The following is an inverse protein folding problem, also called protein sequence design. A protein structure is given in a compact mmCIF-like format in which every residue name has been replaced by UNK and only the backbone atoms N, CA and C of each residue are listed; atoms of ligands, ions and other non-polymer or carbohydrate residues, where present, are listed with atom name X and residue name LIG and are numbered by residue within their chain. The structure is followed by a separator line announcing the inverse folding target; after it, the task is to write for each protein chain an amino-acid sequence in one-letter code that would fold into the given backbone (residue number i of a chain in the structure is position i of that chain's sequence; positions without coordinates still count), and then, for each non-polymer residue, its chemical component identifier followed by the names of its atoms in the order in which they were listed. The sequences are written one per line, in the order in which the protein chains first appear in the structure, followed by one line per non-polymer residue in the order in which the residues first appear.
data_IF_444473246328
#
_entry.id   IF_444473246328
#
_cell.length_a   1.000
_cell.length_b   1.000
_cell.length_c   1.000
_cell.angle_alpha   90.00
_cell.angle_beta   90.00
_cell.angle_gamma   90.00
#
_symmetry.space_group_name_H-M   'P 1'
#
loop_
_entity.id
_entity.type
_entity.pdbx_description
1 polymer ?
#
# COMPACT_ATOMS: atom_id res chain seq x y z
N UNK A 1 -25.57 8.61 -89.15
CA UNK A 1 -24.83 7.77 -87.69
C UNK A 1 -23.90 6.35 -88.46
N UNK A 2 -22.13 6.50 -88.45
CA UNK A 2 -21.78 5.50 -88.63
C UNK A 2 -21.66 4.37 -88.10
N UNK A 3 -21.73 3.08 -88.59
CA UNK A 3 -21.58 1.88 -87.53
C UNK A 3 -20.81 1.85 -86.79
N UNK A 4 -19.42 2.50 -87.45
CA UNK A 4 -18.18 2.89 -86.13
C UNK A 4 -18.01 3.76 -84.89
N UNK A 5 -19.14 4.66 -84.93
CA UNK A 5 -19.44 4.89 -83.42
C UNK A 5 -20.15 4.70 -83.06
N UNK A 6 -21.43 3.93 -83.24
CA UNK A 6 -22.16 2.59 -82.20
C UNK A 6 -21.12 2.28 -81.45
N UNK A 7 -20.66 1.63 -82.02
CA UNK A 7 -19.51 0.87 -81.66
C UNK A 7 -18.44 1.24 -80.56
N UNK A 8 -17.70 2.07 -80.78
CA UNK A 8 -17.07 3.10 -79.85
C UNK A 8 -17.66 3.51 -78.23
N UNK A 9 -18.90 3.86 -78.75
CA UNK A 9 -19.92 4.08 -77.80
C UNK A 9 -20.44 3.15 -76.93
N UNK A 10 -20.21 1.80 -77.11
CA UNK A 10 -21.08 0.57 -76.73
C UNK A 10 -19.89 0.19 -75.74
N UNK A 11 -18.72 0.12 -76.58
CA UNK A 11 -17.05 -0.04 -75.81
C UNK A 11 -16.23 0.94 -74.66
N UNK A 12 -16.90 1.68 -74.80
CA UNK A 12 -16.26 2.95 -73.53
C UNK A 12 -17.62 2.49 -72.73
N UNK A 13 -18.60 2.21 -72.31
CA UNK A 13 -19.73 1.94 -71.77
C UNK A 13 -19.34 0.95 -70.61
N UNK A 14 -19.05 -0.25 -71.64
CA UNK A 14 -18.48 -1.61 -71.17
C UNK A 14 -17.44 -1.32 -69.82
N UNK A 15 -16.29 -0.23 -70.46
CA UNK A 15 -15.24 -0.32 -69.72
C UNK A 15 -15.83 0.74 -68.37
N UNK A 16 -16.28 1.78 -68.78
CA UNK A 16 -17.17 2.42 -67.46
C UNK A 16 -17.57 1.37 -66.17
N UNK A 17 -18.33 0.51 -66.86
CA UNK A 17 -19.18 -0.27 -66.07
C UNK A 17 -18.25 -1.07 -65.30
N UNK A 18 -16.81 -1.52 -66.17
CA UNK A 18 -16.07 -2.80 -65.22
C UNK A 18 -15.24 -2.04 -64.58
N UNK A 19 -14.56 -0.31 -64.50
CA UNK A 19 -14.48 0.37 -63.74
C UNK A 19 -15.16 0.69 -62.69
N UNK A 20 -15.98 0.68 -62.55
CA UNK A 20 -17.07 1.20 -61.83
C UNK A 20 -17.41 0.11 -60.60
N UNK A 21 -17.56 -1.59 -61.13
CA UNK A 21 -17.33 -2.69 -60.56
C UNK A 21 -16.46 -3.07 -59.78
N UNK A 22 -14.99 -2.70 -60.44
CA UNK A 22 -13.66 -2.79 -60.09
C UNK A 22 -13.65 -2.30 -58.65
N UNK A 23 -14.22 -0.71 -58.71
CA UNK A 23 -13.97 0.39 -57.61
C UNK A 23 -15.24 -0.31 -56.28
N UNK A 24 -16.31 -0.61 -56.52
CA UNK A 24 -17.01 -1.32 -55.43
C UNK A 24 -16.30 -2.05 -55.00
N UNK A 25 -15.77 -3.41 -55.94
CA UNK A 25 -15.57 -4.22 -55.29
C UNK A 25 -14.08 -4.01 -54.27
N UNK A 26 -13.18 -3.18 -54.53
CA UNK A 26 -12.30 -1.68 -54.02
C UNK A 26 -12.57 -1.67 -52.93
N UNK A 27 -13.37 -1.12 -52.60
CA UNK A 27 -14.22 -0.46 -50.81
C UNK A 27 -14.90 -1.26 -50.48
N UNK A 28 -15.57 -2.53 -50.87
CA UNK A 28 -15.76 -3.37 -49.91
C UNK A 28 -15.36 -4.23 -49.12
N UNK A 29 -13.74 -4.53 -50.54
CA UNK A 29 -12.94 -4.89 -49.29
C UNK A 29 -11.92 -4.36 -48.21
N UNK A 30 -11.74 -3.22 -48.66
CA UNK A 30 -11.24 -2.30 -47.59
C UNK A 30 -12.36 -1.94 -46.41
N UNK A 31 -13.30 -2.18 -46.62
CA UNK A 31 -14.76 -1.84 -45.51
C UNK A 31 -14.07 -3.31 -45.07
N UNK A 32 -14.35 -4.21 -45.37
CA UNK A 32 -14.14 -5.67 -44.55
C UNK A 32 -13.28 -5.63 -43.64
N UNK A 33 -11.63 -5.19 -44.28
CA UNK A 33 -10.33 -5.27 -44.03
C UNK A 33 -10.31 -3.99 -42.52
N UNK A 34 -10.81 -2.65 -42.91
CA UNK A 34 -11.35 -1.54 -41.97
C UNK A 34 -12.42 -1.51 -40.65
N UNK A 35 -13.52 -2.94 -41.31
CA UNK A 35 -13.97 -2.89 -39.97
C UNK A 35 -13.00 -4.29 -38.70
N UNK A 36 -12.59 -5.26 -38.98
CA UNK A 36 -12.23 -6.16 -38.72
C UNK A 36 -10.77 -5.46 -37.96
N UNK A 37 -10.06 -4.54 -38.54
CA UNK A 37 -9.27 -3.54 -37.72
C UNK A 37 -9.85 -2.92 -36.43
N UNK A 38 -10.65 -2.57 -36.89
CA UNK A 38 -11.72 -1.50 -35.66
C UNK A 38 -11.60 -2.52 -34.35
N UNK A 39 -12.94 -3.54 -34.85
CA UNK A 39 -13.10 -4.66 -33.87
C UNK A 39 -11.26 -5.40 -33.03
N UNK A 40 -10.46 -5.15 -33.40
CA UNK A 40 -9.08 -5.71 -33.16
C UNK A 40 -8.61 -4.48 -32.00
N UNK A 41 -8.69 -3.35 -32.54
CA UNK A 41 -8.27 -2.12 -31.89
C UNK A 41 -9.35 -2.31 -30.36
N UNK A 42 -10.73 -2.56 -30.50
CA UNK A 42 -11.51 -2.32 -29.23
C UNK A 42 -11.08 -3.69 -28.43
N UNK A 43 -10.93 -4.79 -29.06
CA UNK A 43 -10.77 -5.81 -28.34
C UNK A 43 -9.23 -5.38 -27.56
N UNK A 44 -8.26 -4.79 -27.83
CA UNK A 44 -6.90 -4.48 -27.54
C UNK A 44 -7.40 -3.34 -26.44
N UNK A 45 -7.69 -2.52 -26.13
CA UNK A 45 -8.23 -1.44 -25.19
C UNK A 45 -8.96 -1.88 -24.32
N UNK A 46 -9.98 -3.13 -24.35
CA UNK A 46 -10.89 -4.05 -23.53
C UNK A 46 -9.83 -4.86 -22.66
N UNK A 47 -8.48 -5.11 -23.53
CA UNK A 47 -7.43 -6.52 -22.68
C UNK A 47 -7.08 -5.25 -21.80
N UNK A 48 -6.68 -4.40 -22.45
CA UNK A 48 -5.62 -3.00 -21.31
C UNK A 48 -6.21 -2.52 -20.37
N UNK A 49 -7.77 -2.40 -20.60
CA UNK A 49 -8.66 -1.94 -19.75
C UNK A 49 -8.38 -3.19 -18.26
N UNK A 50 -9.08 -4.07 -19.17
CA UNK A 50 -9.18 -5.55 -17.87
C UNK A 50 -7.86 -5.39 -16.95
N UNK A 51 -6.90 -5.68 -17.66
CA UNK A 51 -5.47 -5.51 -17.22
C UNK A 51 -4.77 -4.58 -15.74
N UNK A 52 -5.16 -3.20 -16.54
CA UNK A 52 -5.00 -2.12 -15.70
C UNK A 52 -5.45 -2.36 -14.18
N UNK A 53 -6.77 -2.79 -14.68
CA UNK A 53 -7.89 -2.93 -12.98
C UNK A 53 -7.46 -4.23 -11.90
N UNK A 54 -6.94 -4.64 -12.70
CA UNK A 54 -6.40 -6.14 -11.99
C UNK A 54 -5.32 -5.94 -11.11
N UNK A 55 -4.14 -5.02 -11.89
CA UNK A 55 -2.81 -4.53 -11.20
C UNK A 55 -3.19 -3.33 -10.21
N UNK A 56 -3.98 -2.37 -10.40
CA UNK A 56 -4.57 -2.08 -9.40
C UNK A 56 -4.64 -2.09 -8.07
N UNK A 57 -5.83 -3.38 -7.92
CA UNK A 57 -6.12 -4.23 -7.31
C UNK A 57 -5.16 -5.18 -6.38
N UNK A 58 -4.24 -5.81 -7.11
CA UNK A 58 -2.97 -6.45 -6.36
C UNK A 58 -1.87 -5.85 -6.18
N UNK A 59 -2.00 -4.68 -5.78
CA UNK A 59 -1.09 -3.63 -4.94
C UNK A 59 -1.56 -3.35 -3.55
N UNK A 60 -2.90 -3.44 -3.30
CA UNK A 60 -2.88 -3.09 -1.82
C UNK A 60 -3.74 -4.32 -1.13
N UNK A 61 -3.94 -4.82 -0.24
CA UNK A 61 -3.95 -5.38 0.67
C UNK A 61 -4.87 -4.99 2.29
N UNK A 62 -5.69 -5.59 2.67
CA UNK A 62 -6.27 -5.62 4.12
C UNK A 62 -5.29 -6.59 5.27
N UNK A 63 -5.14 -5.94 6.46
CA UNK A 63 -4.50 -6.55 7.21
C UNK A 63 -5.33 -5.99 9.12
N UNK A 64 -5.71 -7.21 9.58
CA UNK A 64 -6.50 -6.28 10.72
C UNK A 64 -7.20 -5.17 11.07
N UNK A 65 -7.80 -4.66 9.59
CA UNK A 65 -8.61 -3.97 9.91
C UNK A 65 -8.51 -2.41 8.97
N UNK A 66 -6.49 -2.69 8.66
CA UNK A 66 -6.00 -1.03 8.63
C UNK A 66 -5.22 -1.91 6.73
N UNK A 67 -5.57 -1.30 6.07
CA UNK A 67 -5.50 -0.97 4.38
C UNK A 67 -3.80 -0.70 3.86
N UNK A 68 -3.25 -1.65 3.45
CA UNK A 68 -1.91 -1.81 3.40
C UNK A 68 -1.94 -1.42 1.67
N UNK A 69 -0.74 -0.91 1.21
CA UNK A 69 -0.28 -0.91 -0.31
C UNK A 69 1.36 -1.48 -0.47
N UNK A 70 1.25 -2.52 -1.25
CA UNK A 70 2.34 -2.54 -2.66
C UNK A 70 3.30 -1.25 -2.75
N UNK A 71 4.39 -0.46 -2.98
CA UNK A 71 5.22 0.65 -3.28
C UNK A 71 6.40 0.21 -3.95
N UNK A 72 7.28 -0.86 -3.74
CA UNK A 72 8.36 -1.58 -4.00
C UNK A 72 9.53 -1.50 -2.90
N UNK A 73 10.47 -2.07 -3.08
CA UNK A 73 11.79 -3.02 -2.74
C UNK A 73 12.33 -2.45 -1.40
N UNK A 74 12.41 -0.97 -1.20
CA UNK A 74 13.22 -0.93 0.47
C UNK A 74 12.37 -1.19 1.59
N UNK A 75 11.42 -0.56 1.85
CA UNK A 75 9.73 -0.59 2.38
C UNK A 75 8.81 -1.02 1.86
N UNK A 76 8.36 -2.17 1.20
CA UNK A 76 7.46 -2.70 0.00
C UNK A 76 5.86 -1.92 0.63
N UNK A 77 5.51 -2.31 2.01
CA UNK A 77 4.80 -1.83 2.55
C UNK A 77 4.46 -0.67 3.17
N UNK A 78 3.38 -0.10 2.06
CA UNK A 78 2.90 1.93 2.76
C UNK A 78 1.48 1.52 3.33
N UNK A 79 1.31 2.62 4.59
CA UNK A 79 0.42 2.30 4.99
C UNK A 79 -0.35 4.03 5.59
N UNK A 80 -1.48 4.46 5.02
CA UNK A 80 -1.88 5.83 5.53
C UNK A 80 -2.30 5.18 7.10
N UNK A 81 -2.25 6.77 7.63
CA UNK A 81 -2.39 6.99 9.24
C UNK A 81 -3.36 7.72 9.30
N UNK A 82 -4.74 6.75 9.84
CA UNK A 82 -5.73 8.05 10.32
C UNK A 82 -5.76 9.05 10.75
N UNK A 83 -5.41 10.21 11.06
CA UNK A 83 -5.40 11.49 11.71
C UNK A 83 -6.34 11.69 11.85
N UNK A 84 -6.90 11.11 12.88
CA UNK A 84 -8.30 11.71 13.88
C UNK A 84 -8.28 13.07 14.51
N UNK A 85 -8.42 14.23 14.47
CA UNK A 85 -8.19 15.43 15.17
C UNK A 85 -9.09 15.09 16.42
N UNK A 86 -9.85 14.07 17.05
CA UNK A 86 -10.85 13.73 17.99
C UNK A 86 -10.53 12.54 18.51
N UNK A 87 -9.78 11.89 18.94
CA UNK A 87 -9.42 10.62 19.38
C UNK A 87 -8.49 9.98 20.20
N UNK A 88 -7.24 10.09 19.29
CA UNK A 88 -5.86 10.34 19.67
C UNK A 88 -5.55 10.93 20.32
N UNK A 89 -4.75 10.92 20.64
CA UNK A 89 -4.22 11.83 22.40
C UNK A 89 -2.86 13.19 21.78
N UNK A 90 -3.73 14.01 21.09
CA UNK A 90 -3.11 15.10 20.46
C UNK A 90 -3.39 16.13 19.31
N UNK A 91 -3.59 17.43 19.11
CA UNK A 91 -4.06 17.81 17.93
C UNK A 91 -3.01 17.46 16.85
N UNK A 92 -3.60 16.67 16.06
CA UNK A 92 -2.43 16.35 14.41
C UNK A 92 -2.22 17.69 13.83
N UNK A 93 -1.05 17.64 14.13
CA UNK A 93 -0.48 19.41 13.50
C UNK A 93 0.06 18.91 11.97
N UNK A 94 -1.16 19.10 11.17
CA UNK A 94 -1.02 19.19 9.96
C UNK A 94 -2.71 19.06 9.15
N UNK A 95 -2.97 20.36 8.65
CA UNK A 95 -3.89 20.52 7.93
C UNK A 95 -3.46 19.43 6.44
N UNK A 96 -4.35 18.70 6.55
CA UNK A 96 -4.79 18.27 5.17
C UNK A 96 -3.35 17.07 4.60
N UNK A 97 -2.54 16.28 4.97
CA UNK A 97 -1.61 15.86 4.55
C UNK A 97 -1.78 14.22 5.20
N UNK A 98 -2.59 13.32 4.46
CA UNK A 98 -2.68 12.00 5.14
C UNK A 98 -0.85 11.43 4.98
N UNK A 99 -0.45 11.13 6.42
CA UNK A 99 0.89 10.91 6.94
C UNK A 99 0.70 9.73 6.47
N UNK A 100 1.60 9.04 5.55
CA UNK A 100 2.39 7.60 5.12
C UNK A 100 3.22 7.00 5.76
N UNK A 101 3.20 6.41 6.23
CA UNK A 101 3.73 5.30 6.84
C UNK A 101 5.06 4.34 5.73
N UNK A 102 5.92 3.48 6.03
CA UNK A 102 6.37 2.26 5.34
C UNK A 102 7.20 1.28 6.18
N UNK A 103 6.42 0.10 6.15
CA UNK A 103 7.13 -1.41 6.73
C UNK A 103 7.88 -1.97 5.69
N UNK A 104 9.11 -2.28 6.46
CA UNK A 104 10.05 -3.53 5.58
C UNK A 104 9.48 -4.48 5.29
N UNK A 105 9.16 -5.08 6.98
CA UNK A 105 8.57 -6.40 6.35
C UNK A 105 6.60 -6.68 6.26
N UNK A 106 6.33 -7.59 5.44
CA UNK A 106 4.87 -8.08 5.41
C UNK A 106 4.08 -8.00 6.95
N UNK A 107 3.35 -7.32 7.00
CA UNK A 107 2.20 -7.08 8.23
C UNK A 107 1.71 -8.65 8.35
N UNK A 108 1.54 -9.14 7.51
CA UNK A 108 0.99 -11.12 7.33
C UNK A 108 2.41 -11.38 8.11
N UNK A 109 2.72 -11.68 7.56
CA UNK A 109 4.58 -12.68 7.77
C UNK A 109 4.81 -12.18 9.43
N UNK A 110 4.35 -11.47 9.91
CA UNK A 110 4.80 -10.84 11.50
C UNK A 110 3.84 -11.38 12.85
N UNK A 111 2.99 -12.42 12.01
CA UNK A 111 2.24 -13.44 13.16
C UNK A 111 2.83 -14.09 13.97
N UNK A 112 4.04 -14.84 13.71
CA UNK A 112 4.61 -15.65 14.07
C UNK A 112 5.14 -15.10 15.72
N UNK A 113 4.74 -13.75 15.76
CA UNK A 113 5.71 -13.03 17.27
C UNK A 113 4.85 -12.57 17.74
N UNK A 114 4.39 -13.30 18.56
CA UNK A 114 2.80 -13.01 19.58
C UNK A 114 2.79 -11.79 20.74
N UNK A 115 1.56 -11.40 20.07
CA UNK A 115 1.72 -10.06 21.13
C UNK A 115 0.38 -10.45 22.51
N UNK A 116 0.57 -10.24 23.84
CA UNK A 116 -0.20 -10.18 24.74
C UNK A 116 -0.06 -9.01 25.65
N UNK A 117 -1.66 -8.50 24.77
CA UNK A 117 -2.04 -7.81 25.75
C UNK A 117 -3.13 -6.88 24.46
N UNK A 118 -3.15 -5.70 25.13
CA UNK A 118 -4.20 -4.58 24.03
C UNK A 118 -3.31 -2.95 24.29
N UNK A 119 -3.68 -2.33 23.39
CA UNK A 119 -2.73 -1.14 23.70
C UNK A 119 -3.16 0.10 24.21
N UNK A 120 -2.82 0.52 25.37
CA UNK A 120 -3.52 1.76 25.80
C UNK A 120 -2.40 3.10 25.96
N UNK A 121 -3.05 3.80 24.22
CA UNK A 121 -2.89 4.69 24.21
C UNK A 121 -2.88 5.71 25.38
N UNK A 122 -1.29 6.78 25.32
CA UNK A 122 -1.26 7.58 26.89
C UNK A 122 -0.62 9.36 24.98
N UNK A 123 -0.41 9.75 26.13
CA UNK A 123 -0.01 11.62 25.58
C UNK A 123 1.65 11.05 25.36
N UNK A 124 1.97 10.84 26.37
CA UNK A 124 3.62 10.71 26.34
C UNK A 124 3.83 9.14 26.18
N UNK A 125 4.64 9.01 25.37
CA UNK A 125 5.52 7.62 25.55
C UNK A 125 7.20 7.37 25.50
N UNK A 126 7.42 6.79 26.85
CA UNK A 126 9.23 6.82 27.14
C UNK A 126 9.79 5.22 26.34
N UNK A 127 10.67 5.67 25.75
CA UNK A 127 11.26 4.49 25.48
C UNK A 127 12.96 4.11 25.93
N UNK A 128 12.90 2.97 26.19
CA UNK A 128 13.85 2.21 27.22
C UNK A 128 14.29 1.27 26.06
N UNK A 129 15.44 0.81 26.10
CA UNK A 129 16.14 -0.44 25.40
C UNK A 129 17.61 -0.95 25.82
N UNK A 130 17.58 -2.26 25.86
CA UNK A 130 19.00 -2.99 27.16
C UNK A 130 19.48 -4.21 25.58
N UNK A 131 21.06 -4.47 25.77
CA UNK A 131 21.21 -5.17 24.85
C UNK A 131 21.59 -4.75 23.78
N UNK A 132 22.34 -5.79 22.59
CA UNK A 132 22.49 -5.01 21.52
C UNK A 132 21.39 -4.74 20.25
N UNK A 133 20.77 -3.76 20.46
CA UNK A 133 19.63 -2.85 19.33
C UNK A 133 20.58 -2.66 17.90
N UNK A 134 21.84 -2.86 17.69
CA UNK A 134 22.59 -2.23 16.87
C UNK A 134 22.07 -3.38 15.50
N UNK A 135 21.86 -4.64 15.61
CA UNK A 135 21.62 -5.54 14.25
C UNK A 135 22.04 -5.03 13.45
N UNK A 136 23.11 -4.48 12.85
CA UNK A 136 23.18 -3.84 11.41
C UNK A 136 22.63 -2.70 11.34
N UNK A 137 22.30 -1.82 12.21
CA UNK A 137 21.64 -0.36 12.27
C UNK A 137 19.94 -0.73 12.33
N UNK A 138 19.61 -2.21 12.56
CA UNK A 138 17.87 -2.66 11.91
C UNK A 138 17.49 -1.78 13.25
N UNK A 139 17.85 -2.23 14.45
CA UNK A 139 16.93 -1.47 15.68
C UNK A 139 17.04 -0.31 15.60
N UNK A 140 18.04 0.32 15.27
CA UNK A 140 17.83 2.05 15.10
C UNK A 140 16.77 2.47 14.29
N UNK A 141 16.71 2.06 13.07
CA UNK A 141 15.68 2.00 12.36
C UNK A 141 14.07 1.72 12.58
N UNK A 142 14.09 0.59 13.22
CA UNK A 142 13.12 0.26 14.18
C UNK A 142 12.34 1.37 15.22
N UNK A 143 13.41 0.99 15.76
CA UNK A 143 12.79 2.39 17.48
C UNK A 143 12.19 3.93 16.55
N UNK A 144 13.20 4.12 15.76
CA UNK A 144 12.71 5.54 15.06
C UNK A 144 11.88 5.51 14.37
N UNK A 145 10.98 4.18 13.26
CA UNK A 145 10.25 4.46 13.25
C UNK A 145 8.72 4.66 14.24
N UNK A 146 8.86 3.47 15.41
CA UNK A 146 7.59 3.35 15.89
C UNK A 146 7.95 4.94 17.14
N UNK A 147 9.48 5.23 17.31
CA UNK A 147 8.81 6.94 17.80
C UNK A 147 8.35 7.88 16.74
N UNK A 148 8.71 7.69 15.62
CA UNK A 148 7.79 8.75 14.44
C UNK A 148 6.48 8.63 14.31
N UNK A 149 6.34 7.05 14.51
CA UNK A 149 4.70 6.69 14.40
C UNK A 149 3.56 7.34 15.98
N UNK A 150 4.42 7.21 16.86
CA UNK A 150 3.39 7.77 17.91
C UNK A 150 3.56 8.99 18.19
N UNK A 151 4.20 9.96 17.63
CA UNK A 151 5.00 11.36 17.51
C UNK A 151 3.56 11.96 16.26
N UNK A 152 3.31 11.01 15.05
CA UNK A 152 2.39 11.64 14.13
C UNK A 152 0.77 11.12 14.77
N UNK A 153 0.90 10.48 15.78
CA UNK A 153 -0.47 10.03 16.50
C UNK A 153 -0.26 11.18 17.54
N UNK A 154 0.35 12.05 18.04
CA UNK A 154 0.04 13.37 18.83
C UNK A 154 0.99 13.19 19.98
N UNK A 155 1.54 11.67 19.95
CA UNK A 155 2.29 11.44 21.44
C UNK A 155 3.60 11.77 21.70
N UNK A 156 3.79 12.60 22.58
CA UNK A 156 5.31 13.06 22.81
C UNK A 156 6.39 11.64 23.20
N UNK A 157 7.42 11.64 22.47
CA UNK A 157 8.42 10.38 22.85
C UNK A 157 9.45 11.36 23.00
N UNK A 158 9.59 10.36 24.02
CA UNK A 158 11.20 11.07 24.91
C UNK A 158 11.61 9.09 24.93
N UNK A 159 13.48 8.98 25.09
CA UNK A 159 13.99 8.06 25.27
C UNK A 159 14.67 8.44 26.36
N UNK A 160 14.95 7.15 27.31
CA UNK A 160 15.45 7.39 28.37
C UNK A 160 15.71 5.85 29.22
N UNK A 161 16.66 5.89 29.01
CA UNK A 161 17.67 4.72 29.60
C UNK A 161 17.61 4.54 30.79
N UNK A 162 17.34 4.79 32.06
CA UNK A 162 16.86 4.65 33.16
C UNK A 162 15.57 4.90 33.88
N UNK A 163 14.43 4.70 32.50
CA UNK A 163 12.97 5.04 33.03
C UNK A 163 12.52 3.62 32.74
N UNK A 164 11.55 3.71 33.59
CA UNK A 164 11.11 2.15 33.97
C UNK A 164 9.11 2.02 33.80
N UNK A 165 8.71 1.30 34.08
CA UNK A 165 7.10 1.14 34.09
C UNK A 165 6.65 1.88 34.47
N UNK A 166 5.37 3.01 34.97
CA UNK A 166 5.01 3.53 35.77
C UNK A 166 3.84 2.94 35.77
N UNK A 167 3.21 2.56 37.30
CA UNK A 167 2.22 1.91 37.84
C UNK A 167 1.56 2.73 37.63
N UNK A 168 1.24 4.14 37.99
CA UNK A 168 0.25 5.04 38.00
C UNK A 168 -0.12 5.00 36.37
N UNK A 169 0.53 4.79 34.94
CA UNK A 169 0.18 4.83 33.64
C UNK A 169 -0.02 6.41 33.39
N UNK A 170 0.94 6.92 34.01
CA UNK A 170 1.28 8.67 33.45
C UNK A 170 1.63 9.26 32.11
N UNK A 171 2.51 8.06 31.76
CA UNK A 171 2.91 7.72 30.41
C UNK A 171 2.86 6.51 29.94
N UNK A 172 3.20 6.08 28.50
CA UNK A 172 3.36 4.71 28.43
C UNK A 172 4.66 4.14 28.18
N UNK A 173 5.20 3.00 28.21
CA UNK A 173 6.55 2.54 28.52
C UNK A 173 6.69 1.51 27.67
N UNK A 174 7.98 1.75 26.83
CA UNK A 174 8.11 0.74 25.51
C UNK A 174 9.81 0.42 26.29
N UNK A 175 9.71 -0.98 26.58
CA UNK A 175 11.08 -1.61 26.59
C UNK A 175 11.37 -2.38 25.64
N UNK A 176 12.60 -2.27 24.92
CA UNK A 176 13.14 -3.33 24.13
C UNK A 176 14.45 -3.96 24.41
N UNK A 177 14.33 -5.28 24.58
CA UNK A 177 15.35 -5.96 25.15
C UNK A 177 15.21 -7.34 24.41
N UNK A 178 16.88 -7.88 24.32
CA UNK A 178 17.32 -9.04 23.44
C UNK A 178 17.10 -10.14 24.89
N UNK A 179 16.62 -11.22 24.16
CA UNK A 179 15.66 -12.47 25.12
C UNK A 179 16.35 -13.75 24.25
N UNK A 180 15.39 -14.67 24.82
CA UNK A 180 15.87 -15.78 24.47
C UNK A 180 14.62 -16.11 23.28
N UNK A 181 13.75 -15.68 23.14
CA UNK A 181 12.24 -15.61 22.41
C UNK A 181 11.82 -14.17 21.70
N UNK A 182 11.61 -14.27 20.40
CA UNK A 182 10.82 -13.04 20.37
C UNK A 182 9.72 -12.76 20.75
N UNK A 183 8.94 -11.63 21.38
CA UNK A 183 7.16 -11.78 21.52
C UNK A 183 6.94 -10.40 21.88
N UNK A 184 5.93 -9.90 22.55
CA UNK A 184 4.97 -8.40 22.43
C UNK A 184 4.75 -9.17 23.96
N UNK A 185 4.85 -8.33 25.29
CA UNK A 185 3.64 -8.42 26.05
C UNK A 185 3.20 -7.03 27.03
N UNK A 186 2.29 -7.14 27.29
CA UNK A 186 2.18 -6.04 28.04
C UNK A 186 2.19 -6.50 29.76
N UNK A 187 3.32 -5.28 30.29
CA UNK A 187 3.75 -5.70 31.43
C UNK A 187 3.00 -4.98 32.87
N UNK A 188 2.05 -4.05 32.14
CA UNK A 188 1.65 -3.01 33.31
C UNK A 188 0.40 -2.24 32.34
N UNK A 189 -0.11 -1.09 33.42
CA UNK A 189 -1.29 -0.61 32.64
C UNK A 189 -1.06 -0.12 31.09
N UNK A 190 0.33 0.56 31.34
CA UNK A 190 0.64 1.08 29.62
C UNK A 190 1.69 1.24 29.39
N UNK A 191 2.30 -0.51 30.10
CA UNK A 191 3.89 -0.76 29.98
C UNK A 191 3.87 -1.98 28.50
N UNK A 192 4.93 -2.06 28.39
CA UNK A 192 4.76 -3.22 26.69
C UNK A 192 6.62 -3.63 26.91
N UNK A 193 6.79 -4.80 26.48
CA UNK A 193 8.12 -5.45 26.85
C UNK A 193 8.32 -5.89 25.20
N UNK A 194 9.51 -5.46 24.67
CA UNK A 194 9.60 -6.06 23.07
C UNK A 194 10.46 -7.13 23.31
N UNK A 195 10.52 -7.72 23.19
CA UNK A 195 11.95 -8.84 23.53
C UNK A 195 11.74 -9.87 22.03
N UNK A 196 13.27 -9.62 21.70
CA UNK A 196 13.85 -9.90 20.34
C UNK A 196 15.02 -11.54 20.50
N UNK A 197 14.91 -12.18 19.73
CA UNK A 197 16.05 -12.37 19.44
C UNK A 197 16.53 -12.74 18.00
N UNK A 198 17.66 -13.05 17.81
CA UNK A 198 18.68 -13.68 16.60
C UNK A 198 18.21 -12.29 15.65
N UNK A 199 18.53 -11.02 16.49
CA UNK A 199 18.46 -9.46 15.68
C UNK A 199 16.81 -9.04 14.89
N UNK A 200 16.00 -9.76 15.83
CA UNK A 200 14.69 -9.41 14.95
C UNK A 200 13.82 -8.40 15.58
N UNK A 201 14.80 -7.50 16.06
CA UNK A 201 14.40 -6.24 16.53
C UNK A 201 13.53 -5.56 15.36
N UNK A 202 14.10 -5.02 14.19
CA UNK A 202 13.20 -4.42 13.44
C UNK A 202 11.70 -5.49 13.20
N UNK A 203 11.69 -6.65 13.31
CA UNK A 203 10.62 -7.26 13.34
C UNK A 203 9.13 -7.11 14.45
N UNK A 204 10.02 -6.90 15.69
CA UNK A 204 9.07 -6.69 16.82
C UNK A 204 8.67 -5.66 17.10
N UNK A 205 9.44 -4.78 16.53
CA UNK A 205 9.17 -3.27 16.60
C UNK A 205 7.94 -2.70 15.17
N UNK A 206 8.30 -3.72 14.09
CA UNK A 206 7.41 -3.57 13.26
C UNK A 206 5.75 -3.96 13.75
N UNK A 207 6.00 -5.39 14.02
CA UNK A 207 4.48 -6.28 14.27
C UNK A 207 4.12 -5.29 15.72
N UNK A 208 4.74 -4.60 17.04
CA UNK A 208 4.15 -3.58 17.76
C UNK A 208 3.63 -2.68 17.14
N UNK A 209 4.26 -1.87 15.95
CA UNK A 209 3.60 -0.68 15.06
C UNK A 209 2.06 -1.11 14.67
N UNK A 210 2.24 -2.67 13.71
CA UNK A 210 0.98 -2.74 12.85
C UNK A 210 -0.30 -3.28 14.13
N UNK A 211 0.13 -3.82 15.13
CA UNK A 211 -0.81 -3.96 16.57
C UNK A 211 -0.97 -2.41 17.23
N UNK A 212 -0.69 -1.15 16.75
CA UNK A 212 -0.84 0.00 17.36
C UNK A 212 -1.98 0.23 16.25
N UNK A 213 -1.80 0.22 14.83
CA UNK A 213 -2.51 1.24 13.90
C UNK A 213 -3.65 0.21 14.13
N UNK A 214 -3.89 -1.09 13.84
CA UNK A 214 -4.46 -2.01 14.14
C UNK A 214 -5.98 -1.63 15.22
N UNK A 215 -4.97 -1.18 16.22
CA UNK A 215 -6.15 -0.82 17.91
C UNK A 215 -6.51 0.40 17.46
N UNK A 216 -5.75 1.32 17.01
CA UNK A 216 -6.19 2.83 16.56
C UNK A 216 -7.38 3.13 15.55
N UNK A 217 -7.21 2.13 14.49
CA UNK A 217 -7.89 2.15 13.63
C UNK A 217 -9.65 1.74 14.67
N UNK A 218 -9.40 0.63 14.88
CA UNK A 218 -10.77 -0.19 15.73
C UNK A 218 -11.12 1.19 16.50
N UNK A 219 -10.47 2.44 17.49
CA UNK A 219 -11.23 3.16 17.89
C UNK A 219 -11.97 4.36 17.18
N UNK A 220 -10.70 4.76 15.48
CA UNK A 220 -11.57 5.77 15.07
C UNK A 220 -12.73 5.20 14.11
N UNK A 221 -13.09 4.25 13.69
CA UNK A 221 -13.87 3.85 12.69
C UNK A 221 -15.18 3.09 13.93
N UNK A 222 -15.48 3.45 15.08
CA UNK A 222 -16.25 3.15 15.87
C UNK A 222 -17.35 4.26 16.05
#
# INVERSE_FOLDING_TARGET
MDKGDLKKEVEEKIIEDLAMERAKKQVQQHNRILKGFFVFVILLVVIFVAWSLVSYNNSKFEYKGVEFSIVDEIAPYRVQIPLASSGITGAATGEGNDAYFYLRKDPRSLEYIPFYGAIDFRRNLVMNSTGDIKCEGMGIVGTYNLANLYRLLGTTVATDPNATCDNEARFMFVQIEEGNETKIEKIGTACYKLTFKDCEVLEVTERFFVETLSQANSIINK
#
